data_IF_596168341718
#
_entry.id   IF_596168341718
#
_cell.length_a   1.000
_cell.length_b   1.000
_cell.length_c   1.000
_cell.angle_alpha   90.00
_cell.angle_beta   90.00
_cell.angle_gamma   90.00
#
_symmetry.space_group_name_H-M   'P 1'
#
loop_
_entity.id
_entity.type
_entity.pdbx_description
1 polymer ?
#
# COMPACT_ATOMS: atom_id res chain seq x y z
N UNK A 1 25.32 -19.41 16.27
CA UNK A 1 25.51 -19.76 17.53
C UNK A 1 24.29 -18.48 18.23
N UNK A 2 23.57 -19.28 19.08
CA UNK A 2 21.93 -18.16 19.63
C UNK A 2 22.44 -17.71 20.85
N UNK A 3 23.72 -17.96 21.44
CA UNK A 3 24.29 -16.95 22.36
C UNK A 3 25.29 -16.02 22.14
N UNK A 4 25.14 -15.72 20.59
CA UNK A 4 25.86 -14.23 19.78
C UNK A 4 24.52 -13.49 19.44
N UNK A 5 23.59 -13.75 19.60
CA UNK A 5 22.75 -13.40 18.99
C UNK A 5 22.18 -11.92 20.18
N UNK A 6 22.04 -10.58 19.16
CA UNK A 6 21.85 -9.56 19.84
C UNK A 6 23.18 -8.87 20.72
N UNK A 7 24.59 -9.93 20.20
CA UNK A 7 25.81 -9.37 21.65
C UNK A 7 26.81 -8.71 20.74
N UNK A 8 27.83 -7.83 21.41
CA UNK A 8 28.72 -7.28 20.30
C UNK A 8 29.44 -8.27 19.90
N UNK A 9 30.37 -7.90 18.80
CA UNK A 9 31.28 -8.93 18.86
C UNK A 9 32.26 -9.01 19.38
N UNK A 10 33.17 -8.54 19.74
CA UNK A 10 33.74 -8.68 21.40
C UNK A 10 33.30 -9.43 22.57
N UNK A 11 32.05 -9.64 23.02
CA UNK A 11 31.53 -10.43 23.92
C UNK A 11 31.62 -11.87 23.43
N UNK A 12 31.81 -11.91 21.92
CA UNK A 12 32.10 -13.73 21.47
C UNK A 12 33.30 -13.76 21.33
N UNK A 13 34.66 -12.54 21.86
CA UNK A 13 35.92 -12.97 22.01
C UNK A 13 36.69 -12.86 20.65
N UNK A 14 35.30 -11.75 19.26
CA UNK A 14 36.33 -11.09 18.23
C UNK A 14 36.92 -9.94 18.28
N UNK A 15 37.80 -9.52 17.63
CA UNK A 15 38.15 -8.20 17.30
C UNK A 15 37.52 -7.30 16.49
N UNK A 16 37.42 -6.30 15.80
CA UNK A 16 36.36 -5.80 15.26
C UNK A 16 37.66 -4.87 14.12
N UNK A 17 38.61 -4.79 14.65
CA UNK A 17 39.04 -4.36 13.84
C UNK A 17 39.77 -4.97 12.64
N UNK A 18 39.93 -6.08 13.21
CA UNK A 18 40.82 -7.48 13.04
C UNK A 18 39.28 -7.63 11.56
N UNK A 19 38.99 -7.96 11.71
CA UNK A 19 37.14 -8.37 11.30
C UNK A 19 36.87 -7.37 9.58
N UNK A 20 36.67 -5.90 10.22
CA UNK A 20 37.10 -5.14 9.03
C UNK A 20 38.31 -5.15 8.25
N UNK A 21 39.29 -5.17 8.86
CA UNK A 21 40.51 -5.64 7.80
C UNK A 21 39.77 -7.04 7.17
N UNK A 22 39.85 -7.84 7.54
CA UNK A 22 39.60 -9.15 6.81
C UNK A 22 38.40 -8.78 6.29
N UNK A 23 37.58 -7.83 6.00
CA UNK A 23 37.08 -7.70 4.83
C UNK A 23 37.14 -6.79 4.18
N UNK A 24 38.10 -6.18 3.96
CA UNK A 24 38.78 -5.43 3.14
C UNK A 24 38.08 -3.91 3.05
N UNK A 25 37.52 -3.78 4.85
CA UNK A 25 37.39 -2.92 4.99
C UNK A 25 38.77 -1.73 5.91
N UNK A 26 38.38 -0.30 6.45
CA UNK A 26 39.66 0.31 6.96
C UNK A 26 38.39 -0.01 8.66
N UNK A 27 39.74 0.03 9.29
CA UNK A 27 39.30 -0.40 10.80
C UNK A 27 39.50 1.38 11.50
N UNK A 28 39.84 2.33 10.87
CA UNK A 28 39.87 3.25 11.78
C UNK A 28 38.65 4.28 10.92
N UNK A 29 38.32 3.49 9.60
CA UNK A 29 36.92 4.53 8.84
C UNK A 29 35.88 3.26 8.67
N UNK A 30 35.50 2.62 9.71
CA UNK A 30 34.50 1.49 9.06
C UNK A 30 32.78 1.88 8.78
N UNK A 31 33.13 2.64 8.47
CA UNK A 31 31.55 2.79 7.50
C UNK A 31 31.53 3.82 6.40
N UNK A 32 33.22 3.56 5.71
CA UNK A 32 33.24 4.08 4.53
C UNK A 32 32.74 3.21 3.22
N UNK A 33 31.65 4.11 2.20
CA UNK A 33 31.42 3.38 1.15
C UNK A 33 32.61 2.78 -0.04
N UNK A 34 32.74 1.83 -0.53
CA UNK A 34 33.77 1.48 -1.27
C UNK A 34 33.49 2.52 -2.28
N UNK A 35 34.25 2.95 -2.91
CA UNK A 35 34.22 3.41 -4.61
C UNK A 35 33.13 3.26 -5.63
N UNK A 36 33.73 1.72 -5.58
CA UNK A 36 32.63 0.83 -6.83
C UNK A 36 31.19 0.86 -6.28
N UNK A 37 30.45 0.91 -5.20
CA UNK A 37 29.49 0.95 -4.52
C UNK A 37 29.24 2.05 -5.15
N UNK A 38 29.98 3.14 -4.49
CA UNK A 38 29.16 4.80 -4.95
C UNK A 38 28.93 5.00 -6.36
N UNK A 39 30.05 4.82 -7.17
CA UNK A 39 29.61 4.37 -8.72
C UNK A 39 28.58 3.36 -9.23
N UNK A 40 28.14 2.62 -8.90
CA UNK A 40 27.07 1.68 -8.93
C UNK A 40 25.43 2.70 -8.73
N UNK A 41 25.81 2.99 -7.51
CA UNK A 41 24.64 3.64 -7.21
C UNK A 41 24.62 4.99 -7.77
N UNK A 42 25.72 5.78 -8.02
CA UNK A 42 25.47 7.13 -8.83
C UNK A 42 25.10 7.08 -10.16
N UNK A 43 25.32 5.45 -10.65
CA UNK A 43 24.80 5.18 -12.15
C UNK A 43 23.22 5.05 -12.26
N UNK A 44 22.52 4.13 -11.55
CA UNK A 44 21.43 3.57 -11.20
C UNK A 44 20.24 5.10 -10.93
N UNK A 45 21.44 6.54 -10.12
CA UNK A 45 20.64 7.57 -10.02
C UNK A 45 20.26 7.95 -11.21
N UNK A 46 21.13 7.96 -12.31
CA UNK A 46 20.96 8.91 -13.41
C UNK A 46 20.06 8.40 -14.51
N UNK A 47 19.77 6.79 -14.01
CA UNK A 47 18.90 5.93 -14.87
C UNK A 47 17.57 6.24 -14.47
N UNK A 48 17.43 6.73 -13.07
CA UNK A 48 16.14 6.54 -12.40
C UNK A 48 15.93 8.27 -12.60
N UNK A 49 16.75 9.07 -12.76
CA UNK A 49 16.46 10.62 -12.91
C UNK A 49 16.13 10.41 -14.48
N UNK A 50 16.00 9.74 -15.31
CA UNK A 50 15.56 9.89 -17.02
C UNK A 50 14.55 9.19 -17.03
N UNK A 51 14.07 8.08 -16.51
CA UNK A 51 13.02 7.32 -15.86
C UNK A 51 12.12 8.34 -15.61
N UNK A 52 11.83 8.91 -14.48
CA UNK A 52 11.44 9.51 -13.83
C UNK A 52 11.05 11.21 -14.76
N UNK A 53 11.70 11.49 -15.30
CA UNK A 53 11.65 12.77 -16.52
C UNK A 53 10.06 12.20 -17.69
N UNK A 54 10.83 11.00 -18.11
CA UNK A 54 9.83 10.43 -18.74
C UNK A 54 8.44 10.26 -18.27
N UNK A 55 8.17 9.41 -17.43
CA UNK A 55 7.44 9.66 -16.63
C UNK A 55 6.66 10.70 -16.26
N UNK A 56 7.31 12.18 -15.75
CA UNK A 56 6.19 12.92 -15.59
C UNK A 56 5.80 14.14 -16.65
N UNK A 57 6.29 13.80 -18.03
CA UNK A 57 6.08 13.87 -19.55
C UNK A 57 4.89 13.61 -19.63
N UNK A 58 4.98 12.28 -19.53
CA UNK A 58 3.76 11.28 -20.22
C UNK A 58 3.17 11.74 -19.18
N UNK A 59 2.54 11.97 -17.85
CA UNK A 59 1.40 12.20 -16.87
C UNK A 59 1.01 13.79 -17.15
N UNK A 60 1.88 14.43 -17.79
CA UNK A 60 1.69 15.80 -18.23
C UNK A 60 0.82 15.90 -19.35
N UNK A 61 1.16 14.59 -20.32
CA UNK A 61 0.34 14.64 -22.10
C UNK A 61 -1.49 14.11 -21.45
N UNK A 62 -0.98 13.55 -20.52
CA UNK A 62 -2.21 12.57 -20.07
C UNK A 62 -3.09 13.71 -19.28
N UNK A 63 -2.93 14.35 -18.35
CA UNK A 63 -3.58 15.21 -17.49
C UNK A 63 -3.99 16.32 -18.64
N UNK A 64 -3.53 16.70 -19.45
CA UNK A 64 -4.03 17.90 -20.65
C UNK A 64 -4.97 17.06 -21.68
N UNK A 65 -4.65 15.74 -22.12
CA UNK A 65 -5.64 14.87 -22.70
C UNK A 65 -7.22 14.61 -22.20
N UNK A 66 -7.05 14.65 -20.64
CA UNK A 66 -7.92 13.81 -19.53
C UNK A 66 -7.90 14.89 -18.43
N UNK A 67 -8.96 16.13 -18.86
CA UNK A 67 -8.97 17.04 -17.47
C UNK A 67 -9.82 16.67 -16.29
N UNK A 68 -10.75 15.89 -17.27
CA UNK A 68 -11.68 15.48 -15.57
C UNK A 68 -11.10 14.60 -14.95
N UNK A 69 -10.64 13.36 -15.70
CA UNK A 69 -10.22 12.68 -14.59
C UNK A 69 -8.73 12.61 -13.79
N UNK A 70 -8.00 13.59 -14.31
CA UNK A 70 -6.50 14.53 -13.91
C UNK A 70 -7.15 15.32 -12.62
N UNK A 71 -8.31 15.88 -12.59
CA UNK A 71 -8.93 16.64 -11.40
C UNK A 71 -9.72 15.14 -10.41
N UNK A 72 -10.12 14.34 -11.03
CA UNK A 72 -10.74 13.67 -9.98
C UNK A 72 -9.18 12.63 -9.21
N UNK A 73 -8.45 12.61 -9.44
CA UNK A 73 -7.04 11.75 -9.26
C UNK A 73 -6.58 12.45 -8.46
N UNK A 74 -6.43 14.18 -8.93
CA UNK A 74 -5.83 15.37 -7.58
C UNK A 74 -6.65 15.39 -6.21
N UNK A 75 -7.90 15.45 -6.49
CA UNK A 75 -9.26 15.49 -5.57
C UNK A 75 -8.73 13.64 -4.50
N UNK A 76 -8.54 12.78 -4.98
CA UNK A 76 -8.26 12.02 -4.27
C UNK A 76 -6.85 11.55 -3.36
N UNK A 77 -5.48 11.91 -4.53
CA UNK A 77 -4.96 12.20 -3.82
C UNK A 77 -4.08 13.51 -2.80
N UNK A 78 -5.57 14.06 -2.67
CA UNK A 78 -5.28 15.14 -1.88
C UNK A 78 -5.82 14.92 -0.23
N UNK A 79 -5.83 13.60 0.02
CA UNK A 79 -6.50 13.03 0.95
C UNK A 79 -7.79 13.77 2.19
N UNK A 80 -8.53 14.42 1.20
CA UNK A 80 -9.66 14.81 1.43
C UNK A 80 -10.89 13.68 1.56
N UNK A 81 -11.68 14.30 2.84
CA UNK A 81 -12.47 13.01 2.87
C UNK A 81 -14.33 13.10 2.20
N UNK A 82 -14.53 12.30 1.58
CA UNK A 82 -15.42 12.59 0.84
C UNK A 82 -16.88 12.82 1.57
N UNK A 83 -17.08 13.42 0.72
CA UNK A 83 -18.41 14.47 1.33
C UNK A 83 -19.83 13.16 1.33
N UNK A 84 -20.24 13.25 2.71
CA UNK A 84 -21.25 11.66 2.79
C UNK A 84 -22.41 11.82 3.23
N UNK A 85 -23.65 11.94 2.56
CA UNK A 85 -24.99 12.36 3.32
C UNK A 85 -25.23 10.91 4.63
N UNK A 86 -24.87 10.50 5.20
CA UNK A 86 -25.03 9.78 6.32
C UNK A 86 -26.39 9.44 6.55
N UNK A 87 -27.95 10.48 6.31
CA UNK A 87 -29.02 10.71 6.23
C UNK A 87 -29.84 8.99 5.64
N UNK A 88 -28.83 9.26 4.18
CA UNK A 88 -29.39 8.55 3.36
C UNK A 88 -29.12 7.27 3.71
N UNK A 89 -28.38 6.44 4.62
CA UNK A 89 -28.32 5.40 4.75
C UNK A 89 -29.13 4.42 5.98
N UNK A 90 -30.03 3.18 5.43
CA UNK A 90 -31.20 3.05 5.93
C UNK A 90 -30.50 1.83 6.67
N UNK A 91 -30.01 1.46 7.99
CA UNK A 91 -29.36 0.18 8.31
C UNK A 91 -30.59 -0.61 9.47
N UNK A 92 -31.90 -0.41 8.66
CA UNK A 92 -33.16 -1.46 9.49
C UNK A 92 -33.05 -0.98 11.04
N UNK A 93 -34.00 -1.82 11.61
CA UNK A 93 -34.18 -1.37 13.32
C UNK A 93 -33.67 -3.17 13.38
N UNK A 94 -33.00 -3.48 14.42
CA UNK A 94 -33.05 -4.74 15.33
C UNK A 94 -31.98 -5.33 14.48
N UNK A 95 -30.91 -4.88 14.02
CA UNK A 95 -30.38 -5.77 13.21
C UNK A 95 -28.99 -6.02 13.77
N UNK A 96 -28.39 -6.91 13.19
CA UNK A 96 -26.61 -7.21 13.93
C UNK A 96 -26.15 -6.65 13.33
N UNK A 97 -25.19 -6.12 13.85
CA UNK A 97 -23.96 -4.76 13.60
C UNK A 97 -23.38 -5.32 12.09
N UNK A 98 -23.05 -6.68 11.80
CA UNK A 98 -22.71 -6.78 10.82
C UNK A 98 -23.37 -6.71 9.34
N UNK A 99 -25.03 -6.74 9.77
CA UNK A 99 -25.77 -5.98 8.68
C UNK A 99 -25.72 -4.71 8.18
N UNK A 100 -25.69 -3.83 9.32
CA UNK A 100 -25.95 -2.51 9.10
C UNK A 100 -24.71 -2.00 8.99
N UNK A 101 -23.38 -2.65 8.62
CA UNK A 101 -22.30 -2.29 8.09
C UNK A 101 -22.24 -3.06 6.83
N UNK A 102 -23.01 -3.56 6.07
CA UNK A 102 -23.57 -4.22 4.82
C UNK A 102 -24.40 -3.04 4.44
N UNK A 103 -24.71 -2.17 5.00
CA UNK A 103 -26.06 -1.02 4.77
C UNK A 103 -25.12 -0.02 4.16
N UNK A 104 -23.92 -0.04 5.04
CA UNK A 104 -23.19 1.41 4.80
C UNK A 104 -22.36 1.07 3.90
N UNK A 105 -21.58 0.16 3.83
CA UNK A 105 -20.84 -0.39 2.63
C UNK A 105 -21.01 -0.43 1.26
N UNK A 106 -22.36 -0.90 1.29
CA UNK A 106 -23.53 -1.00 -0.24
C UNK A 106 -23.48 1.15 -0.45
N UNK A 107 -23.87 1.24 0.35
CA UNK A 107 -23.54 2.63 0.14
C UNK A 107 -22.60 3.76 -0.17
N UNK A 108 -21.56 3.77 0.53
CA UNK A 108 -20.14 3.65 -0.03
C UNK A 108 -19.31 3.34 -1.27
N UNK A 109 -20.01 2.46 -1.44
CA UNK A 109 -19.98 1.60 -2.70
C UNK A 109 -20.25 2.68 -3.93
N UNK A 110 -21.57 2.95 -4.01
CA UNK A 110 -22.13 4.28 -4.72
C UNK A 110 -21.29 5.25 -4.86
N UNK A 111 -21.23 5.86 -3.60
CA UNK A 111 -21.11 7.72 -3.54
C UNK A 111 -19.11 7.67 -3.34
N UNK A 112 -18.51 6.56 -2.71
CA UNK A 112 -16.80 6.44 -3.15
C UNK A 112 -16.17 5.69 -3.87
N UNK A 113 -15.83 6.83 -4.91
CA UNK A 113 -14.97 6.10 -5.97
C UNK A 113 -14.00 5.52 -5.79
N UNK A 114 -13.06 5.73 -5.09
CA UNK A 114 -11.41 5.52 -4.29
C UNK A 114 -12.00 5.13 -3.62
N UNK A 115 -12.63 3.94 -2.93
CA UNK A 115 -12.76 2.97 -2.00
C UNK A 115 -12.83 1.69 -2.52
N UNK A 116 -11.92 1.31 -1.47
CA UNK A 116 -11.32 -0.34 -2.13
C UNK A 116 -11.51 -1.15 -0.49
N UNK A 117 -12.60 -2.28 -1.07
CA UNK A 117 -13.15 -3.59 0.21
C UNK A 117 -12.54 -4.70 0.09
N UNK A 118 -11.13 -5.27 1.27
CA UNK A 118 -11.00 -6.32 1.10
C UNK A 118 -11.93 -7.57 1.80
N UNK A 119 -11.89 -9.24 1.77
CA UNK A 119 -12.34 -9.98 2.31
C UNK A 119 -11.61 -10.94 2.50
N UNK A 120 -10.96 -11.84 3.37
CA UNK A 120 -10.38 -12.89 3.29
C UNK A 120 -11.17 -14.17 3.48
N UNK A 121 -11.83 -14.56 2.28
CA UNK A 121 -12.85 -15.30 1.51
C UNK A 121 -13.93 -15.55 2.83
N UNK A 122 -14.55 -14.19 3.16
CA UNK A 122 -15.35 -14.31 4.29
C UNK A 122 -16.19 -13.15 3.96
N UNK A 123 -16.50 -12.83 2.53
CA UNK A 123 -17.61 -11.75 2.60
C UNK A 123 -19.08 -11.91 2.56
N UNK A 124 -19.39 -13.30 2.82
CA UNK A 124 -21.19 -13.39 2.98
C UNK A 124 -21.12 -13.22 4.67
N UNK A 125 -20.14 -13.86 5.38
CA UNK A 125 -19.85 -13.90 6.89
C UNK A 125 -19.85 -12.48 7.31
N UNK A 126 -18.75 -11.77 7.50
CA UNK A 126 -18.37 -10.48 7.37
C UNK A 126 -19.25 -9.50 7.16
N UNK A 127 -19.91 -9.71 5.84
CA UNK A 127 -21.00 -8.62 5.21
C UNK A 127 -20.03 -7.72 4.38
N UNK A 128 -18.78 -7.63 4.06
CA UNK A 128 -18.39 -7.11 3.36
C UNK A 128 -18.81 -7.05 2.15
N UNK A 129 -19.50 -8.24 1.45
CA UNK A 129 -19.87 -8.64 0.19
C UNK A 129 -21.83 -7.82 -0.14
N UNK A 130 -21.99 -6.85 0.82
CA UNK A 130 -22.67 -5.53 0.44
C UNK A 130 -21.86 -4.58 -0.16
N UNK A 131 -20.87 -4.28 -0.37
CA UNK A 131 -20.24 -3.60 -1.24
C UNK A 131 -19.52 -4.27 -2.48
N UNK A 132 -19.26 -5.71 -2.22
CA UNK A 132 -18.90 -6.23 -3.87
C UNK A 132 -20.20 -6.54 -4.78
N UNK A 133 -21.45 -6.16 -4.01
CA UNK A 133 -22.54 -6.22 -4.79
C UNK A 133 -22.93 -5.04 -5.94
N UNK A 134 -22.41 -4.26 -5.20
CA UNK A 134 -22.30 -2.68 -6.22
C UNK A 134 -21.31 -2.65 -6.88
N UNK A 135 -19.85 -3.42 -7.06
CA UNK A 135 -18.74 -3.29 -7.94
C UNK A 135 -18.44 -4.50 -7.97
N UNK A 136 -17.18 -4.62 -8.46
CA UNK A 136 -16.87 -6.41 -9.17
C UNK A 136 -15.21 -6.50 -8.26
N UNK A 137 -14.89 -7.77 -8.53
CA UNK A 137 -13.74 -8.05 -7.49
C UNK A 137 -12.58 -7.52 -8.42
N UNK A 138 -11.22 -7.50 -7.94
CA UNK A 138 -10.09 -6.94 -9.19
C UNK A 138 -9.80 -8.56 -9.70
N UNK A 139 -9.11 -8.75 -10.66
CA UNK A 139 -8.52 -10.02 -11.29
C UNK A 139 -7.23 -9.34 -12.21
N UNK A 140 -6.97 -10.46 -12.59
CA UNK A 140 -5.50 -10.25 -13.40
C UNK A 140 -6.29 -9.44 -14.60
N UNK A 141 -5.39 -8.72 -15.05
CA UNK A 141 -5.79 -8.06 -16.38
C UNK A 141 -6.87 -7.02 -15.97
N UNK A 142 -7.22 -7.41 -15.02
CA UNK A 142 -8.57 -6.04 -15.07
C UNK A 142 -8.81 -5.65 -13.87
N UNK A 143 -8.28 -4.32 -13.26
CA UNK A 143 -8.19 -3.38 -12.27
C UNK A 143 -9.47 -2.50 -11.73
N UNK A 144 -11.00 -2.68 -12.82
CA UNK A 144 -11.67 -1.34 -12.67
C UNK A 144 -12.32 -1.89 -11.59
N UNK A 145 -12.57 -3.01 -10.82
CA UNK A 145 -13.12 -3.76 -9.77
C UNK A 145 -12.35 -3.03 -8.56
N UNK A 146 -13.51 -2.92 -6.96
CA UNK A 146 -13.37 -1.86 -5.86
C UNK A 146 -13.06 -2.92 -5.07
N UNK A 147 -13.40 -4.33 -5.17
CA UNK A 147 -12.95 -5.14 -4.44
C UNK A 147 -11.74 -6.55 -4.37
N UNK A 148 -11.11 -6.43 -3.35
CA UNK A 148 -9.63 -7.70 -3.42
C UNK A 148 -10.62 -8.93 -2.57
N UNK A 149 -10.17 -10.03 -3.48
CA UNK A 149 -9.86 -11.52 -2.34
C UNK A 149 -8.91 -11.83 -2.59
N UNK A 150 -8.17 -11.69 -1.65
CA UNK A 150 -6.95 -12.31 -1.12
C UNK A 150 -6.82 -13.57 -0.68
N UNK A 151 -8.09 -14.55 -0.58
CA UNK A 151 -7.98 -15.57 -0.24
C UNK A 151 -8.18 -15.73 1.32
N UNK A 152 -7.89 -16.90 1.84
CA UNK A 152 -7.30 -16.92 3.37
C UNK A 152 -6.37 -16.55 3.92
N UNK A 153 -6.11 -15.21 3.60
CA UNK A 153 -4.54 -14.46 3.74
C UNK A 153 -4.76 -13.47 4.73
N UNK A 154 -5.44 -13.10 6.14
CA UNK A 154 -5.77 -12.09 6.73
C UNK A 154 -4.80 -10.92 6.95
N UNK A 155 -3.45 -11.70 7.37
CA UNK A 155 -2.49 -10.77 7.61
C UNK A 155 -2.23 -10.03 6.39
N UNK A 156 -2.01 -10.86 5.39
CA UNK A 156 -1.57 -10.16 4.11
C UNK A 156 -2.96 -9.58 3.54
N UNK A 157 -3.96 -9.74 3.55
CA UNK A 157 -4.99 -8.62 3.33
C UNK A 157 -4.43 -7.40 4.04
N UNK A 158 -3.96 -7.39 5.42
CA UNK A 158 -4.08 -6.20 6.53
C UNK A 158 -2.63 -5.29 5.84
N UNK A 159 -1.83 -5.97 5.45
CA UNK A 159 -0.62 -5.49 5.00
C UNK A 159 -0.98 -4.78 3.86
N UNK A 160 -1.61 -5.70 2.75
CA UNK A 160 -1.67 -4.87 1.63
C UNK A 160 -2.42 -3.35 1.93
N UNK A 161 -3.95 -3.69 2.95
CA UNK A 161 -4.50 -2.54 3.00
C UNK A 161 -3.80 -0.85 3.84
N UNK A 162 -3.07 -1.62 4.82
CA UNK A 162 -2.00 -0.60 5.15
C UNK A 162 -1.22 -0.07 3.69
N UNK A 163 -0.38 -0.93 2.63
CA UNK A 163 0.45 -0.52 2.18
C UNK A 163 -0.74 0.73 1.03
N UNK A 164 -1.71 0.19 0.78
CA UNK A 164 -2.55 1.29 -0.02
C UNK A 164 -2.88 2.50 0.76
N UNK A 165 -3.31 2.27 2.12
CA UNK A 165 -3.77 3.48 3.17
C UNK A 165 -2.79 4.91 3.47
N UNK A 166 -0.96 3.79 3.11
CA UNK A 166 0.11 4.98 3.18
C UNK A 166 0.58 5.31 1.78
N UNK A 167 0.14 4.59 1.02
CA UNK A 167 0.24 5.10 -0.85
C UNK A 167 -0.27 6.59 -0.77
N UNK A 168 -1.66 6.15 -0.82
CA UNK A 168 -2.44 7.67 -0.54
C UNK A 168 -3.29 7.23 -1.80
N UNK A 169 -4.54 8.19 -2.21
CA UNK A 169 -5.17 8.21 -3.36
C UNK A 169 -6.20 7.25 -3.41
N UNK A 170 -6.34 6.26 -2.49
CA UNK A 170 -7.52 5.14 -2.30
C UNK A 170 -8.01 4.91 -0.75
N UNK A 171 -9.12 4.72 -0.12
CA UNK A 171 -9.52 4.49 1.32
C UNK A 171 -9.75 2.95 1.33
N UNK A 172 -8.58 2.21 1.81
CA UNK A 172 -9.19 1.04 2.03
C UNK A 172 -9.63 0.68 3.24
N UNK A 173 -10.53 -0.86 2.97
CA UNK A 173 -11.54 -1.41 4.05
C UNK A 173 -11.05 -2.52 4.39
N UNK A 174 -11.03 -3.03 5.22
CA UNK A 174 -11.73 -4.84 5.44
C UNK A 174 -12.06 -5.48 6.37
N UNK A 175 -12.80 -6.89 5.88
CA UNK A 175 -13.04 -7.49 7.62
C UNK A 175 -12.75 -8.76 7.02
N UNK A 176 -13.02 -9.82 8.47
CA UNK A 176 -12.65 -10.68 8.63
C UNK A 176 -13.14 -11.30 9.73
#
# INVERSE_FOLDING_TARGET
>A
KVSTHGQPLSAAGGDIAKTVAALGGDPENPFVIFDDVKELYARRREELKKWYALRREEESIWRAANKEQAAELDLFLSGKTPAIDYSQINCGDNVATRAASAAVLSYLAEHVQNMVVASADLSNSDKTDGFLKKTHAMRKGDFTGRFLQPGVAEFTMACIMNGMALHGGVIPACGT
#
